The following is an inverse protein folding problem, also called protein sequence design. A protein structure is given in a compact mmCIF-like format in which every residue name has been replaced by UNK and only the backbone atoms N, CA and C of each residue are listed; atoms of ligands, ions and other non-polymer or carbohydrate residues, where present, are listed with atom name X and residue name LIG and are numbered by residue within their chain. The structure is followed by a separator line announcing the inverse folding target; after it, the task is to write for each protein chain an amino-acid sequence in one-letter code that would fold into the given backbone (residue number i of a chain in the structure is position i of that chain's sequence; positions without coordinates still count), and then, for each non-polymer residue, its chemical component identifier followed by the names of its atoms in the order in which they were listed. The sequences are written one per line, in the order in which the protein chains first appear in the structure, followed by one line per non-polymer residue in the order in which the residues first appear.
data_IF_669407931125
#
_entry.id   IF_669407931125
#
_cell.length_a   1.000
_cell.length_b   1.000
_cell.length_c   1.000
_cell.angle_alpha   90.00
_cell.angle_beta   90.00
_cell.angle_gamma   90.00
#
_symmetry.space_group_name_H-M   'P 1'
#
loop_
_entity.id
_entity.type
_entity.pdbx_description
1 polymer ?
#
# COMPACT_ATOMS: atom_id res chain seq x y z
N UNK A 1 4.07 -7.54 29.79
CA UNK A 1 4.82 -6.50 28.39
C UNK A 1 5.62 -6.53 28.91
N UNK A 2 6.43 -6.20 27.50
CA UNK A 2 8.00 -5.75 27.62
C UNK A 2 8.17 -4.52 27.30
N UNK A 3 8.93 -3.90 28.25
CA UNK A 3 8.94 -2.24 28.16
C UNK A 3 10.67 -2.18 27.92
N UNK A 4 11.26 -1.31 26.75
CA UNK A 4 12.65 -1.04 26.54
C UNK A 4 13.15 0.14 26.60
N UNK A 5 13.92 0.88 26.95
CA UNK A 5 15.06 2.15 26.36
C UNK A 5 14.51 2.31 25.28
N UNK A 6 14.98 1.32 23.95
CA UNK A 6 15.61 1.44 22.81
C UNK A 6 14.72 -0.15 21.84
N UNK A 7 14.57 0.63 21.13
CA UNK A 7 14.57 -1.00 20.05
C UNK A 7 15.21 -0.52 18.69
N UNK A 8 16.18 -1.30 18.49
CA UNK A 8 16.83 -1.31 16.86
C UNK A 8 15.71 -2.63 15.79
N UNK A 9 15.80 -2.23 14.79
CA UNK A 9 15.26 -3.12 13.44
C UNK A 9 16.89 -4.02 13.26
N UNK A 10 16.19 -5.23 13.21
CA UNK A 10 17.55 -5.57 12.47
C UNK A 10 16.97 -6.77 11.71
N UNK A 11 17.19 -6.41 9.85
CA UNK A 11 17.23 -7.86 9.15
C UNK A 11 17.50 -8.98 9.48
N UNK A 12 16.58 -10.15 8.90
CA UNK A 12 16.75 -11.48 8.84
C UNK A 12 18.45 -11.88 8.20
N UNK A 13 19.21 -12.57 8.97
CA UNK A 13 20.61 -12.54 9.01
C UNK A 13 20.58 -14.44 9.24
N UNK A 14 21.48 -15.46 8.35
CA UNK A 14 21.61 -16.43 8.26
C UNK A 14 20.29 -17.09 9.16
N UNK A 15 20.84 -17.82 10.30
CA UNK A 15 19.64 -18.60 11.10
C UNK A 15 19.02 -17.68 11.61
N UNK A 16 19.11 -16.31 12.08
CA UNK A 16 18.21 -15.66 12.62
C UNK A 16 17.66 -15.16 11.79
N UNK A 17 15.51 -15.06 12.54
CA UNK A 17 14.78 -14.08 11.73
C UNK A 17 14.96 -12.81 12.09
N UNK A 18 13.99 -12.23 11.40
CA UNK A 18 14.22 -10.45 10.88
C UNK A 18 13.41 -10.09 12.31
N UNK A 19 13.55 -9.11 12.91
CA UNK A 19 12.95 -8.74 14.07
C UNK A 19 13.72 -7.39 14.72
N UNK A 20 12.89 -7.32 16.24
CA UNK A 20 13.94 -6.08 17.15
C UNK A 20 14.57 -6.58 17.97
N UNK A 21 15.61 -5.51 17.93
CA UNK A 21 16.30 -5.84 19.26
C UNK A 21 16.06 -4.87 20.21
N UNK A 22 15.56 -5.07 21.80
CA UNK A 22 15.35 -3.99 22.72
C UNK A 22 16.62 -4.28 23.54
N UNK A 23 16.75 -3.02 23.57
CA UNK A 23 18.16 -2.56 24.63
C UNK A 23 17.46 -2.20 26.03
N UNK A 24 18.43 -2.70 27.13
CA UNK A 24 17.83 -1.61 28.28
C UNK A 24 16.65 -1.79 28.53
N UNK A 25 15.99 -3.73 28.94
CA UNK A 25 14.77 -4.16 29.03
C UNK A 25 14.37 -3.55 30.56
N UNK A 26 13.59 -2.54 30.76
CA UNK A 26 12.79 -2.54 32.05
C UNK A 26 11.88 -3.32 32.47
N UNK A 27 11.06 -3.95 31.71
CA UNK A 27 10.54 -5.04 32.37
C UNK A 27 10.36 -6.45 31.18
N UNK A 28 10.15 -7.85 31.61
CA UNK A 28 9.92 -8.09 33.04
C UNK A 28 11.97 -7.80 33.50
N UNK A 29 11.88 -7.38 34.98
CA UNK A 29 12.61 -7.40 35.77
C UNK A 29 13.72 -8.77 35.74
N UNK A 30 13.23 -9.92 35.35
CA UNK A 30 13.75 -11.37 35.44
C UNK A 30 14.08 -11.56 33.99
N UNK A 31 14.16 -10.66 33.16
CA UNK A 31 14.65 -10.91 31.56
C UNK A 31 15.98 -12.41 31.52
N UNK A 32 16.84 -12.26 31.95
CA UNK A 32 17.93 -12.86 31.95
C UNK A 32 17.75 -14.75 32.76
N UNK A 33 16.65 -14.63 32.87
CA UNK A 33 16.34 -15.99 33.42
C UNK A 33 15.14 -16.58 32.67
N UNK A 34 14.40 -15.49 32.23
CA UNK A 34 13.03 -16.21 31.74
C UNK A 34 13.31 -16.84 30.39
N UNK A 35 12.71 -18.09 30.13
CA UNK A 35 12.57 -18.75 29.12
C UNK A 35 12.38 -17.85 27.71
N UNK A 36 12.81 -18.12 26.28
CA UNK A 36 12.62 -17.67 25.02
C UNK A 36 10.72 -17.76 24.99
N UNK A 37 10.20 -17.56 24.67
CA UNK A 37 8.61 -17.38 23.80
C UNK A 37 8.67 -17.99 22.64
N UNK A 38 8.21 -19.12 22.66
CA UNK A 38 7.92 -19.98 21.04
C UNK A 38 6.28 -20.29 21.18
N UNK A 39 5.96 -19.55 19.88
CA UNK A 39 4.78 -19.90 19.31
C UNK A 39 4.49 -21.02 18.30
N UNK A 40 3.70 -21.58 18.09
CA UNK A 40 3.91 -22.54 16.66
C UNK A 40 4.56 -22.92 16.30
N UNK A 41 5.82 -23.33 17.70
CA UNK A 41 7.24 -24.12 17.52
C UNK A 41 8.10 -22.56 16.95
N UNK A 42 7.76 -21.64 16.44
CA UNK A 42 8.61 -20.65 16.16
C UNK A 42 8.54 -19.81 17.17
N UNK A 43 9.85 -19.16 17.18
CA UNK A 43 10.40 -18.24 18.10
C UNK A 43 9.87 -16.79 17.84
N UNK A 44 9.21 -16.37 19.38
CA UNK A 44 8.40 -15.12 18.91
C UNK A 44 9.52 -14.14 20.14
N UNK A 45 9.81 -13.84 20.89
CA UNK A 45 11.25 -13.60 21.45
C UNK A 45 12.55 -14.60 22.27
N UNK A 46 13.00 -13.96 21.38
CA UNK A 46 14.00 -14.81 22.50
C UNK A 46 15.14 -14.13 23.58
N UNK A 47 15.38 -14.64 24.94
CA UNK A 47 16.18 -13.90 25.80
C UNK A 47 17.20 -14.17 25.78
N UNK A 48 18.22 -13.49 26.51
CA UNK A 48 19.44 -14.01 26.72
C UNK A 48 19.96 -15.34 27.46
N UNK A 49 18.79 -15.86 28.79
CA UNK A 49 19.01 -17.69 28.72
C UNK A 49 19.05 -18.49 27.91
N UNK A 50 18.36 -18.18 26.30
CA UNK A 50 18.60 -19.49 25.68
C UNK A 50 19.15 -19.17 24.69
N UNK A 51 19.71 -17.52 24.10
CA UNK A 51 20.68 -16.85 23.54
C UNK A 51 21.75 -16.42 23.93
N UNK A 52 22.46 -16.70 24.51
CA UNK A 52 23.51 -15.75 25.50
C UNK A 52 24.65 -15.35 24.50
N UNK A 53 24.86 -16.37 23.58
CA UNK A 53 26.06 -15.96 22.55
C UNK A 53 25.83 -14.53 21.66
N UNK A 54 24.65 -13.97 21.83
CA UNK A 54 24.49 -12.56 20.80
C UNK A 54 23.96 -11.80 21.44
N UNK A 55 22.93 -12.22 22.81
CA UNK A 55 22.12 -11.26 23.46
C UNK A 55 22.92 -11.31 25.50
N UNK A 56 22.82 -9.89 25.28
CA UNK A 56 23.27 -8.92 26.79
C UNK A 56 22.10 -9.34 27.64
N UNK A 57 22.47 -9.58 29.07
CA UNK A 57 21.10 -9.61 30.21
C UNK A 57 20.06 -8.87 30.40
N UNK A 58 20.11 -7.62 29.68
CA UNK A 58 19.25 -6.55 29.54
C UNK A 58 18.80 -6.18 27.68
N UNK A 59 19.03 -7.44 27.17
CA UNK A 59 18.31 -7.47 26.16
C UNK A 59 17.65 -8.79 25.99
N UNK A 60 16.59 -8.03 25.12
CA UNK A 60 15.91 -9.29 23.73
C UNK A 60 15.63 -9.08 22.85
N UNK A 61 15.20 -9.97 22.01
CA UNK A 61 14.88 -9.83 20.50
C UNK A 61 13.80 -10.52 20.47
N UNK A 62 12.82 -9.62 19.60
CA UNK A 62 11.10 -9.89 19.06
C UNK A 62 10.94 -10.27 17.69
N UNK A 63 11.14 -11.44 17.36
CA UNK A 63 11.14 -11.57 15.83
C UNK A 63 9.50 -10.97 15.55
N UNK A 64 10.08 -10.25 14.08
CA UNK A 64 8.90 -9.51 13.74
C UNK A 64 9.59 -9.52 11.99
N UNK A 65 8.33 -9.73 11.28
CA UNK A 65 8.20 -9.59 9.54
C UNK A 65 7.69 -7.63 9.37
N UNK A 66 7.43 -7.15 10.20
CA UNK A 66 7.42 -5.96 10.31
C UNK A 66 8.89 -4.90 10.30
N UNK A 67 9.05 -4.31 8.98
CA UNK A 67 10.25 -3.15 8.90
C UNK A 67 9.94 -2.17 9.48
N UNK A 68 11.15 -1.59 10.09
CA UNK A 68 11.02 -0.09 10.89
C UNK A 68 10.60 0.77 9.98
N UNK A 69 10.07 1.16 8.73
CA UNK A 69 9.58 1.57 7.85
C UNK A 69 8.31 1.66 8.02
N UNK A 70 7.83 0.37 7.79
CA UNK A 70 6.20 -0.37 7.81
C UNK A 70 5.86 0.18 9.65
N UNK A 71 6.69 -0.18 10.25
CA UNK A 71 6.63 0.70 11.90
C UNK A 71 6.35 1.96 11.36
N UNK A 72 7.10 2.92 11.53
CA UNK A 72 7.14 4.30 11.62
C UNK A 72 6.04 5.15 10.51
N UNK A 73 6.20 4.90 9.89
CA UNK A 73 5.25 5.29 8.39
C UNK A 73 4.47 4.08 7.41
N UNK A 74 3.55 3.71 8.12
CA UNK A 74 2.53 2.78 7.16
C UNK A 74 2.19 3.32 5.89
N UNK A 75 1.64 4.68 5.80
CA UNK A 75 1.16 5.37 4.94
C UNK A 75 2.24 5.34 3.29
N UNK A 76 3.39 6.33 4.43
CA UNK A 76 4.31 6.71 3.31
C UNK A 76 4.85 5.07 2.40
N UNK A 77 5.59 4.25 3.53
CA UNK A 77 5.85 2.78 2.92
C UNK A 77 4.76 2.43 1.48
N UNK A 78 3.37 2.29 2.11
CA UNK A 78 2.69 2.21 0.89
C UNK A 78 2.56 2.81 -0.14
N UNK A 79 2.53 4.30 -0.72
CA UNK A 79 3.18 5.32 -1.29
C UNK A 79 3.64 5.22 -2.53
N UNK A 80 5.23 4.89 -1.66
CA UNK A 80 6.06 4.88 -1.99
C UNK A 80 7.13 3.70 -2.79
N UNK A 81 6.48 2.25 -2.00
CA UNK A 81 6.31 1.05 -2.33
C UNK A 81 6.68 0.67 -3.86
N UNK A 82 7.54 0.67 -4.42
CA UNK A 82 7.19 -0.47 -5.68
C UNK A 82 6.21 -1.60 -5.84
N UNK A 83 5.42 -1.85 -7.18
CA UNK A 83 4.33 -2.87 -6.99
C UNK A 83 4.87 -4.19 -6.62
N UNK A 84 6.25 -4.44 -6.71
CA UNK A 84 7.07 -6.02 -6.52
C UNK A 84 6.79 -6.12 -5.14
N UNK A 85 7.36 -4.81 -4.29
CA UNK A 85 7.29 -4.30 -2.63
C UNK A 85 5.98 -4.72 -2.33
N UNK A 86 4.91 -4.26 -2.41
CA UNK A 86 3.70 -4.14 -2.32
C UNK A 86 2.95 -5.80 -2.30
N UNK A 87 3.17 -6.28 -3.20
CA UNK A 87 3.01 -7.91 -3.44
C UNK A 87 3.53 -8.68 -2.54
N UNK A 88 4.91 -8.54 -2.23
CA UNK A 88 5.62 -9.28 -1.20
C UNK A 88 4.99 -8.98 -0.19
N UNK A 89 4.51 -7.36 0.41
CA UNK A 89 4.05 -6.92 1.59
C UNK A 89 2.76 -7.64 1.48
N UNK A 90 2.05 -8.42 0.83
CA UNK A 90 0.75 -9.20 1.14
C UNK A 90 0.79 -10.39 1.31
N UNK A 91 2.23 -10.94 1.48
CA UNK A 91 1.96 -12.04 1.92
C UNK A 91 2.67 -12.06 3.85
N UNK A 92 2.79 -11.03 4.03
CA UNK A 92 2.77 -10.78 5.58
C UNK A 92 1.54 -10.44 6.56
N UNK A 93 1.37 -11.53 6.85
CA UNK A 93 -0.47 -11.48 7.43
C UNK A 93 0.14 -10.72 8.81
N UNK A 94 1.32 -9.87 9.34
CA UNK A 94 1.39 -8.98 10.33
C UNK A 94 0.86 -7.55 10.36
N UNK A 95 0.40 -7.54 8.87
CA UNK A 95 -0.31 -6.44 7.78
C UNK A 95 -1.68 -6.26 7.73
N UNK A 96 -2.54 -5.65 8.62
CA UNK A 96 -3.90 -5.88 8.58
C UNK A 96 -5.24 -4.71 7.99
N UNK A 97 -3.83 -4.59 6.34
CA UNK A 97 -4.90 -3.84 5.53
C UNK A 97 -4.57 -4.63 4.01
N UNK A 98 -4.43 -5.98 3.72
CA UNK A 98 -4.33 -6.47 2.83
C UNK A 98 -5.50 -5.42 1.63
N UNK A 99 -6.89 -5.19 2.09
CA UNK A 99 -7.81 -4.70 1.15
C UNK A 99 -7.10 -3.46 0.23
N UNK A 100 -6.86 -2.30 1.42
CA UNK A 100 -5.89 -1.10 0.83
C UNK A 100 -4.69 -1.67 -0.24
N UNK A 101 -3.89 -2.47 0.04
CA UNK A 101 -2.61 -2.22 -0.63
C UNK A 101 -3.18 -3.48 -1.88
N UNK A 102 -4.33 -4.23 -2.13
CA UNK A 102 -4.84 -4.84 -3.13
C UNK A 102 -5.32 -3.69 -3.88
N UNK A 103 -5.90 -2.53 -3.69
CA UNK A 103 -6.80 -1.75 -4.19
C UNK A 103 -5.47 -0.76 -4.95
N UNK A 104 -4.27 -0.29 -4.11
CA UNK A 104 -3.21 0.35 -4.92
C UNK A 104 -2.64 -0.25 -5.65
N UNK A 105 -2.04 -1.58 -5.52
CA UNK A 105 -1.55 -2.79 -6.75
C UNK A 105 -2.87 -2.57 -8.24
N UNK A 106 -4.16 -2.84 -7.80
CA UNK A 106 -4.88 -2.51 -8.98
C UNK A 106 -5.23 -1.38 -9.77
N UNK A 107 -5.05 -0.25 -8.98
CA UNK A 107 -5.05 1.10 -9.48
C UNK A 107 -3.86 1.38 -10.44
N UNK A 108 -2.70 0.88 -9.48
CA UNK A 108 -0.99 1.29 -10.82
C UNK A 108 -1.21 0.24 -11.86
N UNK A 109 -1.82 -0.36 -11.72
CA UNK A 109 -2.27 -0.91 -13.38
C UNK A 109 -3.34 -0.79 -14.09
N UNK A 110 -4.32 -0.21 -13.91
CA UNK A 110 -5.00 0.48 -14.86
C UNK A 110 -5.11 1.73 -15.03
N UNK A 111 -4.30 2.16 -14.29
CA UNK A 111 -3.94 4.03 -14.23
C UNK A 111 -3.51 4.41 -15.89
N UNK A 112 -2.22 3.51 -16.37
CA UNK A 112 -2.20 4.00 -17.59
C UNK A 112 -3.29 3.76 -18.59
N UNK A 113 -3.81 2.83 -18.44
CA UNK A 113 -5.63 2.72 -19.22
C UNK A 113 -6.37 3.60 -19.02
N UNK A 114 -6.82 4.07 -17.94
CA UNK A 114 -7.53 5.49 -17.78
C UNK A 114 -7.01 6.57 -18.16
N UNK A 115 -5.51 7.03 -18.16
CA UNK A 115 -4.89 7.96 -18.88
C UNK A 115 -5.18 8.15 -20.04
N UNK A 116 -5.13 6.96 -20.77
CA UNK A 116 -5.89 6.79 -21.99
C UNK A 116 -6.87 7.30 -22.63
N UNK A 117 -8.04 6.55 -21.77
CA UNK A 117 -9.56 6.63 -21.66
C UNK A 117 -9.83 8.64 -21.65
N UNK A 118 -9.36 9.47 -20.78
CA UNK A 118 -9.31 10.49 -20.14
C UNK A 118 -8.53 11.21 -21.85
N UNK A 119 -7.62 10.41 -22.22
CA UNK A 119 -7.26 11.51 -23.00
C UNK A 119 -7.58 11.75 -24.71
N UNK A 120 -8.52 10.13 -24.77
CA UNK A 120 -9.82 10.09 -25.61
C UNK A 120 -10.81 10.81 -25.55
N UNK A 121 -11.03 11.21 -24.21
CA UNK A 121 -12.53 12.00 -24.15
C UNK A 121 -12.37 13.37 -24.17
N UNK A 122 -10.94 13.21 -24.05
CA UNK A 122 -10.86 15.05 -24.41
C UNK A 122 -10.43 15.43 -25.73
N UNK A 123 -9.68 14.88 -26.31
CA UNK A 123 -8.85 14.81 -27.20
C UNK A 123 -10.45 15.06 -28.45
N UNK A 124 -11.39 14.68 -29.15
CA UNK A 124 -12.29 14.80 -29.57
C UNK A 124 -13.33 16.18 -29.29
N UNK A 125 -12.84 16.56 -27.73
CA UNK A 125 -13.66 17.58 -27.64
C UNK A 125 -12.79 18.78 -27.43
N UNK A 126 -11.87 19.22 -27.91
CA UNK A 126 -11.00 19.81 -28.41
C UNK A 126 -10.83 20.25 -29.95
N UNK A 127 -10.72 18.72 -30.79
CA UNK A 127 -10.78 19.00 -32.44
C UNK A 127 -11.69 19.29 -33.07
N UNK A 128 -13.24 18.58 -32.65
CA UNK A 128 -14.36 18.99 -33.07
C UNK A 128 -14.84 20.57 -32.72
N UNK A 129 -14.29 21.60 -32.00
CA UNK A 129 -14.45 22.44 -32.12
C UNK A 129 -13.94 23.86 -32.97
N UNK A 130 -14.32 23.32 -33.92
CA UNK A 130 -13.62 24.21 -35.22
C UNK A 130 -14.24 25.77 -35.01
N UNK A 131 -15.16 26.29 -34.28
CA UNK A 131 -16.23 27.48 -34.51
C UNK A 131 -16.67 27.89 -33.43
N UNK A 132 -16.25 27.39 -31.73
CA UNK A 132 -16.51 27.88 -30.03
C UNK A 132 -15.86 28.79 -29.50
N UNK A 133 -16.32 29.04 -29.12
CA UNK A 133 -15.67 30.33 -27.34
C UNK A 133 -14.67 28.98 -27.12
N UNK A 134 -13.55 29.45 -26.81
CA UNK A 134 -12.20 28.83 -26.43
C UNK A 134 -12.45 28.57 -25.00
N UNK A 135 -12.63 29.84 -24.30
CA UNK A 135 -13.58 29.28 -22.62
C UNK A 135 -14.53 28.33 -22.29
N UNK A 136 -15.48 28.33 -23.49
CA UNK A 136 -16.42 27.21 -23.30
C UNK A 136 -15.62 25.62 -23.51
N UNK A 137 -14.71 25.53 -24.57
CA UNK A 137 -14.31 24.23 -24.65
C UNK A 137 -13.29 23.88 -23.32
N UNK A 138 -12.19 24.42 -22.89
CA UNK A 138 -11.88 24.87 -21.38
C UNK A 138 -12.65 24.31 -20.41
N UNK A 139 -13.80 24.65 -20.22
CA UNK A 139 -14.87 24.63 -19.00
C UNK A 139 -15.17 23.30 -19.21
N UNK A 140 -15.52 22.81 -20.60
CA UNK A 140 -16.29 21.52 -20.70
C UNK A 140 -14.85 20.17 -20.39
N UNK A 141 -13.76 20.68 -20.95
CA UNK A 141 -12.69 20.10 -20.47
C UNK A 141 -12.53 19.68 -19.27
N UNK A 142 -12.35 20.55 -18.39
CA UNK A 142 -12.02 20.88 -16.82
C UNK A 142 -13.04 20.03 -16.36
N UNK A 143 -14.46 20.16 -16.97
CA UNK A 143 -15.84 19.43 -16.35
C UNK A 143 -15.84 18.05 -16.53
N UNK A 144 -14.74 17.14 -17.37
CA UNK A 144 -14.77 16.35 -18.05
C UNK A 144 -13.48 15.31 -16.51
N UNK A 145 -12.63 16.70 -16.92
CA UNK A 145 -11.54 15.61 -15.70
C UNK A 145 -11.89 15.79 -14.36
N UNK A 146 -12.97 17.00 -13.88
CA UNK A 146 -13.33 16.49 -12.50
C UNK A 146 -13.96 15.65 -12.44
N UNK A 147 -15.21 15.33 -13.56
CA UNK A 147 -16.27 14.57 -13.38
C UNK A 147 -15.57 13.29 -13.01
N UNK A 148 -14.50 12.74 -14.28
CA UNK A 148 -13.84 11.62 -13.97
C UNK A 148 -12.83 11.09 -13.12
N UNK A 149 -12.24 12.30 -12.16
CA UNK A 149 -11.11 12.19 -11.28
C UNK A 149 -12.53 12.00 -9.82
N UNK A 150 -13.32 12.48 -10.08
CA UNK A 150 -14.06 12.16 -8.60
C UNK A 150 -15.03 10.83 -8.77
N UNK A 151 -15.39 10.12 -9.54
CA UNK A 151 -15.41 8.62 -10.15
C UNK A 151 -14.23 7.72 -9.53
N UNK A 152 -12.91 8.34 -9.66
CA UNK A 152 -11.88 7.56 -10.07
C UNK A 152 -11.45 7.67 -8.43
N UNK A 153 -11.84 8.63 -7.78
CA UNK A 153 -11.57 8.67 -6.42
C UNK A 153 -12.67 8.16 -5.46
N UNK A 154 -13.36 8.17 -6.03
CA UNK A 154 -15.08 7.59 -5.09
C UNK A 154 -14.83 6.05 -4.89
N UNK A 155 -14.30 5.47 -6.41
CA UNK A 155 -14.23 3.90 -6.70
C UNK A 155 -13.05 3.32 -6.02
N UNK A 156 -12.06 4.26 -5.99
CA UNK A 156 -10.91 3.90 -4.62
C UNK A 156 -11.04 3.76 -3.47
N UNK A 157 -12.03 4.90 -3.00
CA UNK A 157 -12.33 4.94 -1.58
C UNK A 157 -13.35 4.00 -1.33
N UNK A 158 -14.17 3.50 -1.80
CA UNK A 158 -14.82 2.15 -1.66
C UNK A 158 -14.11 1.01 -1.44
N UNK A 159 -13.33 0.87 -2.69
CA UNK A 159 -12.05 -0.27 -1.97
C UNK A 159 -11.52 -0.30 -1.16
N UNK A 160 -10.89 0.80 -0.85
CA UNK A 160 -10.08 0.86 0.52
C UNK A 160 -11.01 0.68 1.43
N UNK A 161 -12.05 1.22 2.02
CA UNK A 161 -13.19 0.86 3.02
C UNK A 161 -13.94 -0.64 2.70
N UNK A 162 -13.52 -1.79 1.80
CA UNK A 162 -13.70 -2.99 1.73
C UNK A 162 -15.36 -2.83 1.24
N UNK A 163 -16.00 -2.19 0.91
CA UNK A 163 -17.39 -1.90 0.32
C UNK A 163 -17.43 -2.68 -0.99
N UNK A 164 -16.48 -2.88 -1.83
CA UNK A 164 -16.37 -3.17 -3.02
C UNK A 164 -15.28 -4.13 -3.21
N UNK A 165 -14.74 -4.91 -4.46
CA UNK A 165 -13.54 -5.55 -4.12
C UNK A 165 -12.69 -5.17 -4.71
N UNK A 166 -11.22 -4.92 -4.45
CA UNK A 166 -10.26 -4.24 -4.84
C UNK A 166 -9.97 -4.20 -6.19
N UNK A 167 -10.17 -4.94 -7.15
CA UNK A 167 -10.43 -5.37 -8.63
C UNK A 167 -11.30 -4.47 -8.99
N UNK A 168 -12.48 -4.48 -8.71
CA UNK A 168 -13.65 -3.91 -8.91
C UNK A 168 -13.44 -2.12 -8.85
N UNK A 169 -13.31 -1.77 -7.72
CA UNK A 169 -12.46 -0.85 -7.25
C UNK A 169 -11.82 0.49 -8.27
N UNK A 170 -11.41 -0.81 -8.51
CA UNK A 170 -9.74 -0.12 -9.11
C UNK A 170 -10.31 0.11 -10.92
N UNK A 171 -10.91 -0.99 -11.69
CA UNK A 171 -11.69 -1.29 -12.70
C UNK A 171 -13.08 -0.91 -13.12
N UNK A 172 -13.85 -0.11 -12.30
CA UNK A 172 -15.05 0.59 -12.36
C UNK A 172 -15.11 1.67 -13.40
N UNK A 173 -14.36 2.81 -12.79
CA UNK A 173 -14.06 4.27 -13.51
C UNK A 173 -13.75 3.65 -15.39
N UNK A 174 -12.90 2.57 -15.02
CA UNK A 174 -12.73 2.43 -17.01
C UNK A 174 -13.75 1.42 -17.45
N UNK A 175 -14.06 0.89 -17.00
CA UNK A 175 -15.49 0.05 -17.20
C UNK A 175 -16.64 0.77 -17.82
N UNK A 176 -16.96 2.48 -16.87
CA UNK A 176 -17.78 3.50 -17.09
C UNK A 176 -17.35 4.16 -17.99
N UNK A 177 -16.18 4.86 -18.35
CA UNK A 177 -15.83 5.74 -19.29
C UNK A 177 -15.38 5.11 -20.45
N UNK A 178 -14.96 3.85 -20.51
CA UNK A 178 -13.95 3.99 -21.75
C UNK A 178 -14.86 3.56 -23.03
N UNK A 179 -15.87 2.74 -22.70
CA UNK A 179 -17.18 2.72 -23.88
C UNK A 179 -17.29 4.28 -24.54
N UNK A 180 -17.64 5.10 -22.84
CA UNK A 180 -17.87 6.41 -23.97
C UNK A 180 -16.68 7.24 -24.67
N UNK A 181 -15.36 6.99 -24.18
CA UNK A 181 -14.00 7.35 -25.11
C UNK A 181 -14.24 6.43 -26.12
N UNK A 182 -14.82 5.68 -26.40
CA UNK A 182 -14.98 4.73 -28.06
C UNK A 182 -15.31 5.34 -28.67
N UNK A 183 -16.48 5.68 -28.16
CA UNK A 183 -17.74 6.00 -29.38
C UNK A 183 -18.02 7.71 -29.38
N UNK A 184 -16.82 8.45 -28.15
CA UNK A 184 -16.82 9.95 -28.90
C UNK A 184 -15.33 10.05 -29.53
N UNK A 185 -14.64 8.91 -29.42
CA UNK A 185 -13.33 9.15 -30.83
C UNK A 185 -13.93 8.76 -32.07
N UNK A 186 -14.74 7.77 -32.35
CA UNK A 186 -15.21 7.09 -33.53
C UNK A 186 -16.05 8.24 -34.08
N UNK A 187 -16.84 9.11 -33.59
CA UNK A 187 -17.24 10.33 -33.54
C UNK A 187 -16.83 11.38 -34.83
N UNK A 188 -14.99 11.20 -34.35
CA UNK A 188 -14.45 11.94 -35.07
C UNK A 188 -13.93 12.00 -36.48
N UNK A 189 -13.84 10.51 -36.97
CA UNK A 189 -13.57 9.69 -38.17
C UNK A 189 -15.12 9.56 -39.19
N UNK A 190 -16.15 10.62 -38.71
CA UNK A 190 -17.68 10.55 -40.04
C UNK A 190 -17.37 12.21 -39.78
#
# INVERSE_FOLDING_TARGET
QIEAREAFYRPPEADRPGGYLLVGVEQPKDLATRPSLVVDGRPVISTPRDAPHWLQPDQCFVVSDVTFEQLTDLGAWREYSSTAQLIRGLRNPSLDFGARVRVTIHSRLVQPLLDLTLLFLGLPLVLARHNRNVFVALGLCGLVVVSFSLVVLASQHLGAASVLSAALAAWLPLMLFGPLALELARGIDR
#
